data_IF_472421325786
#
_entry.id   IF_472421325786
#
_cell.length_a   1.000
_cell.length_b   1.000
_cell.length_c   1.000
_cell.angle_alpha   90.00
_cell.angle_beta   90.00
_cell.angle_gamma   90.00
#
_symmetry.space_group_name_H-M   'P 1'
#
loop_
_entity.id
_entity.type
_entity.pdbx_description
1 polymer ?
#
# COMPACT_ATOMS: atom_id res chain seq x y z
N UNK A 1 -17.28 32.59 53.09
CA UNK A 1 -17.32 33.11 51.94
C UNK A 1 -17.00 32.01 50.90
N UNK A 2 -17.66 30.93 50.72
CA UNK A 2 -17.01 29.88 49.35
C UNK A 2 -17.39 29.93 48.13
N UNK A 3 -16.48 30.79 47.61
CA UNK A 3 -16.50 30.62 45.79
C UNK A 3 -16.29 28.70 45.37
N UNK A 4 -17.39 28.24 45.13
CA UNK A 4 -17.34 27.07 44.34
C UNK A 4 -16.68 26.98 42.66
N UNK A 5 -15.66 27.39 42.24
CA UNK A 5 -15.35 26.59 41.05
C UNK A 5 -15.69 25.61 40.53
N UNK A 6 -16.75 25.83 39.35
CA UNK A 6 -17.64 24.67 38.90
C UNK A 6 -16.66 24.35 37.42
N UNK A 7 -15.55 23.53 37.35
CA UNK A 7 -15.13 22.99 35.90
C UNK A 7 -16.02 22.19 34.93
N UNK A 8 -16.57 23.06 34.36
CA UNK A 8 -17.31 23.02 32.87
C UNK A 8 -16.09 22.02 32.31
N UNK A 9 -16.23 20.90 32.20
CA UNK A 9 -15.75 19.97 31.00
C UNK A 9 -16.16 20.12 29.25
N UNK A 10 -15.74 20.78 28.80
CA UNK A 10 -16.45 20.57 27.14
C UNK A 10 -16.35 19.81 26.60
N UNK A 11 -16.93 18.56 26.46
CA UNK A 11 -16.51 17.76 25.26
C UNK A 11 -16.93 18.19 23.96
N UNK A 12 -15.77 18.56 23.09
CA UNK A 12 -15.69 18.88 21.96
C UNK A 12 -15.69 17.20 21.10
N UNK A 13 -16.93 17.05 20.78
CA UNK A 13 -17.34 15.86 19.77
C UNK A 13 -17.11 16.92 18.48
N UNK A 14 -15.98 16.47 17.88
CA UNK A 14 -15.03 16.58 16.66
C UNK A 14 -16.61 15.67 15.76
N UNK A 15 -17.38 16.13 15.03
CA UNK A 15 -18.30 15.67 13.93
C UNK A 15 -17.41 15.97 13.06
N UNK A 16 -17.45 15.40 12.29
CA UNK A 16 -16.92 14.95 10.57
C UNK A 16 -17.10 15.87 9.88
N UNK A 17 -16.47 17.60 9.43
CA UNK A 17 -17.45 18.28 8.66
C UNK A 17 -17.39 17.87 7.17
N UNK A 18 -18.48 17.21 6.75
CA UNK A 18 -18.91 16.56 5.31
C UNK A 18 -19.16 18.09 4.73
N UNK A 19 -18.00 18.30 3.54
CA UNK A 19 -18.70 19.28 3.06
C UNK A 19 -20.07 18.87 2.10
N UNK A 20 -21.08 20.04 2.53
CA UNK A 20 -22.22 20.42 1.69
C UNK A 20 -22.80 18.91 0.59
N UNK A 21 -23.17 18.18 1.13
CA UNK A 21 -23.97 16.81 0.97
C UNK A 21 -24.13 15.98 1.62
N UNK A 22 -25.36 15.39 1.85
CA UNK A 22 -26.17 14.29 3.13
C UNK A 22 -25.82 12.90 3.00
N UNK A 23 -24.54 12.66 2.12
CA UNK A 23 -23.68 11.72 1.48
C UNK A 23 -22.15 11.78 2.13
N UNK A 24 -22.02 10.39 3.57
CA UNK A 24 -20.44 10.51 3.38
C UNK A 24 -20.31 9.73 1.95
N UNK A 25 -19.30 10.45 1.33
CA UNK A 25 -18.14 9.53 0.29
C UNK A 25 -17.34 8.36 0.52
N UNK A 26 -17.83 7.97 1.55
CA UNK A 26 -17.30 6.36 1.95
C UNK A 26 -18.37 5.84 3.16
N UNK A 27 -17.87 4.60 3.43
CA UNK A 27 -19.25 3.53 4.04
C UNK A 27 -17.70 2.64 4.85
N UNK A 28 -18.20 2.51 6.20
CA UNK A 28 -17.12 1.51 6.98
C UNK A 28 -17.47 0.00 6.88
N UNK A 29 -17.00 -0.45 6.47
CA UNK A 29 -17.26 -2.27 5.82
C UNK A 29 -17.06 -3.36 6.92
N UNK A 30 -15.75 -2.62 7.82
CA UNK A 30 -15.41 -3.40 8.67
C UNK A 30 -14.24 -2.54 9.82
N UNK A 31 -14.50 -2.89 11.05
CA UNK A 31 -13.84 -2.20 11.80
C UNK A 31 -12.95 -3.91 12.65
N UNK A 32 -11.36 -3.44 12.75
CA UNK A 32 -10.85 -4.37 12.74
C UNK A 32 -9.89 -4.29 14.01
N UNK A 33 -9.32 -4.83 14.60
CA UNK A 33 -8.25 -5.49 15.74
C UNK A 33 -7.24 -4.83 15.84
N UNK A 34 -6.54 -5.16 14.38
CA UNK A 34 -5.26 -5.33 14.37
C UNK A 34 -5.50 -4.62 13.12
N UNK A 35 -4.40 -3.83 12.59
CA UNK A 35 -3.95 -3.02 11.70
C UNK A 35 -3.66 -3.52 10.12
N UNK A 36 -4.38 -3.71 9.51
CA UNK A 36 -4.17 -4.08 7.80
C UNK A 36 -3.24 -3.03 7.62
N UNK A 37 -1.92 -4.16 6.29
CA UNK A 37 -1.28 -3.63 5.31
C UNK A 37 -1.99 -3.44 4.15
N UNK A 38 -2.46 -4.21 3.36
CA UNK A 38 -2.95 -3.71 1.86
C UNK A 38 -4.30 -4.56 1.93
N UNK A 39 -4.87 -4.43 1.18
CA UNK A 39 -6.04 -5.11 0.28
C UNK A 39 -6.46 -5.49 -1.08
N UNK A 40 -6.79 -6.36 -1.31
CA UNK A 40 -7.09 -6.68 -2.71
C UNK A 40 -9.13 -7.43 -2.83
N UNK A 41 -9.70 -6.90 -3.78
CA UNK A 41 -11.05 -7.51 -3.61
C UNK A 41 -11.13 -7.89 -4.92
N UNK A 42 -11.25 -9.05 -4.89
CA UNK A 42 -11.83 -10.35 -6.31
C UNK A 42 -13.00 -10.15 -6.77
N UNK A 43 -12.72 -9.95 -8.20
CA UNK A 43 -14.40 -10.16 -8.88
C UNK A 43 -15.79 -10.90 -8.26
N UNK A 44 -15.30 -11.92 -7.63
CA UNK A 44 -16.48 -12.72 -6.83
C UNK A 44 -17.07 -12.01 -5.55
N UNK A 45 -16.25 -10.77 -4.88
CA UNK A 45 -16.24 -10.37 -3.59
C UNK A 45 -15.36 -10.63 -2.58
N UNK A 46 -14.55 -11.94 -2.94
CA UNK A 46 -13.96 -11.87 -1.97
C UNK A 46 -12.90 -10.76 -1.18
N UNK A 47 -12.88 -10.32 -0.23
CA UNK A 47 -11.90 -9.50 0.41
C UNK A 47 -10.42 -10.23 0.89
N UNK A 48 -9.52 -9.79 0.93
CA UNK A 48 -7.97 -10.46 0.97
C UNK A 48 -7.33 -9.58 1.47
N UNK A 49 -6.65 -9.36 2.81
CA UNK A 49 -6.25 -8.19 3.16
C UNK A 49 -4.86 -8.73 3.67
N UNK A 50 -3.60 -8.46 3.66
CA UNK A 50 -2.09 -8.24 4.27
C UNK A 50 -2.96 -7.39 5.76
N UNK A 51 -1.96 -8.16 6.70
CA UNK A 51 -1.72 -7.27 8.22
C UNK A 51 -0.42 -7.01 8.27
N UNK A 52 -0.32 -5.71 8.69
CA UNK A 52 0.72 -5.08 8.87
C UNK A 52 1.85 -5.44 10.08
N UNK A 53 3.26 -6.05 9.23
CA UNK A 53 3.41 -6.38 10.45
C UNK A 53 4.46 -5.53 11.38
N UNK A 54 4.50 -4.35 11.51
CA UNK A 54 4.35 -3.60 12.82
C UNK A 54 3.55 -3.73 13.93
N UNK A 55 2.31 -4.21 13.36
CA UNK A 55 0.93 -4.68 14.73
C UNK A 55 1.52 -5.89 15.04
N UNK A 56 2.25 -6.68 14.54
CA UNK A 56 2.85 -8.15 15.41
C UNK A 56 1.55 -9.12 14.77
N UNK A 57 0.98 -8.75 13.83
CA UNK A 57 -0.38 -9.77 13.63
C UNK A 57 -0.44 -11.41 13.92
N UNK A 58 -1.18 -12.28 14.05
CA UNK A 58 -1.35 -13.23 14.61
C UNK A 58 -1.44 -14.08 13.27
N UNK A 59 -1.90 -13.74 11.83
CA UNK A 59 -2.01 -14.22 10.89
C UNK A 59 -0.90 -12.53 9.90
N UNK A 60 -0.36 -13.43 8.80
CA UNK A 60 0.06 -12.76 8.25
C UNK A 60 -0.79 -11.71 6.84
N UNK A 61 -1.56 -12.98 6.34
CA UNK A 61 -2.52 -12.26 5.24
C UNK A 61 -4.28 -13.49 6.00
N UNK A 62 -5.12 -12.30 5.39
CA UNK A 62 -6.21 -13.23 6.04
C UNK A 62 -7.48 -12.33 4.95
N UNK A 63 -8.98 -13.70 5.14
CA UNK A 63 -9.66 -13.11 4.31
C UNK A 63 -10.83 -12.10 5.05
N UNK A 64 -11.37 -11.90 5.12
CA UNK A 64 -12.53 -11.03 5.56
C UNK A 64 -13.96 -11.34 5.13
N UNK A 65 -14.48 -12.52 6.03
CA UNK A 65 -15.64 -13.59 5.45
C UNK A 65 -16.52 -13.61 6.62
N UNK A 66 -17.86 -13.41 6.24
CA UNK A 66 -19.02 -13.13 7.61
C UNK A 66 -18.68 -12.63 8.49
N UNK A 67 -18.08 -11.27 8.59
CA UNK A 67 -17.89 -10.87 9.84
C UNK A 67 -16.79 -10.94 10.76
N UNK A 68 -16.03 -12.09 9.91
CA UNK A 68 -14.61 -12.16 10.51
C UNK A 68 -13.17 -12.51 10.20
N UNK A 69 -12.09 -12.44 10.71
CA UNK A 69 -11.08 -12.41 9.45
C UNK A 69 -10.58 -13.60 10.02
N UNK A 70 -10.42 -14.44 8.88
CA UNK A 70 -9.86 -16.13 8.78
C UNK A 70 -8.35 -16.30 8.29
N UNK A 71 -7.91 -17.11 8.16
CA UNK A 71 -6.53 -16.99 7.63
C UNK A 71 -5.96 -17.10 6.08
N UNK A 72 -5.79 -16.76 5.00
CA UNK A 72 -5.89 -16.77 3.85
C UNK A 72 -4.34 -17.06 3.46
N UNK A 73 -3.86 -18.22 2.52
CA UNK A 73 -4.84 -19.12 2.16
C UNK A 73 -5.07 -20.09 2.95
N UNK A 74 -4.23 -20.26 3.94
CA UNK A 74 -4.68 -21.50 4.69
C UNK A 74 -4.08 -20.90 6.27
N UNK A 75 -4.27 -21.50 7.16
CA UNK A 75 -3.79 -21.62 8.28
C UNK A 75 -1.98 -21.78 8.56
N UNK A 76 -1.23 -22.73 7.63
CA UNK A 76 -0.22 -23.08 7.55
C UNK A 76 0.81 -22.52 7.12
N UNK A 77 0.27 -21.65 6.10
CA UNK A 77 0.77 -20.47 5.22
C UNK A 77 0.89 -19.35 6.24
N UNK A 78 -0.39 -18.76 6.98
CA UNK A 78 -0.51 -17.50 7.45
C UNK A 78 -0.23 -17.34 8.88
N UNK A 79 0.04 -18.59 9.24
CA UNK A 79 0.35 -18.09 10.77
C UNK A 79 1.86 -17.78 11.02
N UNK A 80 1.52 -16.28 11.96
CA UNK A 80 2.76 -15.73 12.01
C UNK A 80 4.09 -16.67 12.76
N UNK A 81 3.68 -17.89 13.81
CA UNK A 81 4.58 -18.44 13.95
C UNK A 81 4.56 -20.01 13.46
N UNK A 82 4.34 -19.87 12.30
CA UNK A 82 4.27 -21.07 11.24
C UNK A 82 5.95 -21.78 10.77
N UNK A 83 5.70 -22.96 10.90
CA UNK A 83 7.32 -23.67 10.62
C UNK A 83 7.17 -23.84 9.18
N UNK A 84 6.07 -24.26 8.59
CA UNK A 84 5.84 -24.54 7.02
C UNK A 84 6.89 -24.24 6.49
N UNK A 85 8.07 -24.83 5.20
CA UNK A 85 8.34 -24.18 4.47
C UNK A 85 8.27 -23.06 3.81
N UNK A 86 7.32 -22.99 3.01
CA UNK A 86 6.62 -21.96 2.30
C UNK A 86 5.76 -21.43 3.18
N UNK A 87 6.03 -20.75 4.40
CA UNK A 87 5.24 -19.97 5.39
C UNK A 87 5.23 -18.15 4.67
N UNK A 88 4.28 -17.40 5.39
CA UNK A 88 4.09 -16.11 4.64
C UNK A 88 4.71 -15.40 5.94
N UNK A 89 6.13 -14.98 5.46
CA UNK A 89 6.59 -13.99 6.58
C UNK A 89 6.11 -12.49 7.17
N UNK A 90 5.96 -11.88 6.28
CA UNK A 90 5.99 -10.23 6.30
C UNK A 90 5.36 -9.82 4.83
N UNK A 91 4.27 -10.15 4.88
CA UNK A 91 2.91 -9.50 3.76
C UNK A 91 3.21 -8.38 3.62
N UNK A 92 3.10 -7.39 3.30
CA UNK A 92 2.38 -6.11 2.93
C UNK A 92 2.03 -5.79 1.08
N UNK A 93 2.36 -5.70 0.21
CA UNK A 93 1.58 -5.39 -1.22
C UNK A 93 0.65 -6.63 -1.24
N UNK A 94 -0.74 -6.93 -1.86
CA UNK A 94 -1.34 -7.95 -2.34
C UNK A 94 -1.97 -7.85 -3.34
N UNK A 95 -2.38 -7.86 -4.43
CA UNK A 95 -2.83 -8.32 -5.13
C UNK A 95 -3.77 -9.45 -5.93
N UNK A 96 -4.97 -9.22 -6.65
CA UNK A 96 -5.52 -10.02 -7.25
C UNK A 96 -5.50 -10.04 -8.87
N UNK A 97 -5.55 -11.00 -9.81
CA UNK A 97 -5.73 -10.90 -11.30
C UNK A 97 -7.44 -11.53 -11.91
N UNK A 98 -7.46 -11.27 -13.07
CA UNK A 98 -7.95 -11.63 -13.91
C UNK A 98 -8.58 -12.64 -13.85
N UNK A 99 -7.00 -13.82 -13.81
CA UNK A 99 -7.31 -15.60 -13.92
C UNK A 99 -7.67 -16.28 -12.10
N UNK A 100 -7.90 -15.46 -11.11
CA UNK A 100 -8.40 -15.45 -10.02
C UNK A 100 -7.04 -15.84 -9.37
N UNK A 101 -5.54 -15.21 -9.35
CA UNK A 101 -4.67 -15.76 -8.92
C UNK A 101 -4.33 -14.65 -7.63
N UNK A 102 -4.67 -14.61 -6.53
CA UNK A 102 -3.77 -13.58 -5.29
C UNK A 102 -2.51 -13.67 -5.62
N UNK A 103 -2.10 -12.66 -5.87
CA UNK A 103 -0.42 -12.10 -5.43
C UNK A 103 -0.13 -11.76 -4.28
N UNK A 104 1.03 -11.97 -3.47
CA UNK A 104 1.50 -11.94 -1.78
C UNK A 104 2.58 -11.36 -2.13
N UNK A 105 2.95 -10.24 -1.72
CA UNK A 105 4.85 -10.00 -1.80
C UNK A 105 5.01 -9.83 -0.34
N UNK A 106 5.79 -11.06 0.12
CA UNK A 106 6.45 -10.73 1.28
C UNK A 106 8.05 -10.57 1.13
N UNK A 107 7.64 -9.55 2.31
CA UNK A 107 9.73 -9.00 2.14
C UNK A 107 10.05 -10.07 3.40
N UNK A 108 9.60 -10.45 4.28
CA UNK A 108 10.42 -11.70 4.86
C UNK A 108 11.39 -11.25 6.34
N UNK A 109 10.86 -10.02 6.23
CA UNK A 109 11.21 -8.94 7.41
C UNK A 109 11.25 -9.70 8.87
N UNK A 110 10.45 -10.14 8.75
CA UNK A 110 10.10 -10.87 10.56
C UNK A 110 11.23 -11.68 10.88
N UNK A 111 11.33 -12.86 9.87
CA UNK A 111 12.08 -13.71 10.34
C UNK A 111 13.69 -13.45 9.13
N UNK A 112 13.63 -12.19 8.97
CA UNK A 112 14.96 -12.04 7.55
C UNK A 112 15.28 -13.14 7.02
N UNK A 113 14.46 -13.85 6.21
CA UNK A 113 13.88 -14.85 5.49
C UNK A 113 14.31 -14.17 3.85
N UNK A 114 14.89 -14.75 2.85
CA UNK A 114 14.55 -13.86 1.21
C UNK A 114 12.96 -13.26 1.04
N UNK A 115 13.10 -12.14 0.69
CA UNK A 115 11.79 -11.86 0.23
C UNK A 115 11.50 -12.82 -1.47
N UNK A 116 9.91 -12.87 -1.12
CA UNK A 116 9.00 -13.46 -2.34
C UNK A 116 7.70 -13.09 -2.97
N UNK A 117 7.54 -13.46 -4.13
CA UNK A 117 6.02 -13.41 -4.52
C UNK A 117 5.87 -14.77 -4.26
N UNK A 118 4.43 -14.39 -3.81
CA UNK A 118 3.45 -16.11 -3.78
C UNK A 118 1.94 -15.95 -4.45
N UNK A 119 2.17 -16.37 -5.24
CA UNK A 119 0.90 -16.63 -6.33
C UNK A 119 0.14 -17.86 -5.69
N UNK A 120 -1.81 -17.72 -5.27
CA UNK A 120 -2.18 -18.67 -4.94
C UNK A 120 -3.63 -18.76 -5.87
N UNK A 121 -4.04 -19.66 -6.30
CA UNK A 121 -4.82 -20.00 -7.08
C UNK A 121 -6.20 -20.42 -6.79
N UNK A 122 -6.93 -19.67 -6.61
CA UNK A 122 -8.17 -19.56 -5.56
C UNK A 122 -9.12 -20.30 -5.84
N UNK A 123 -9.23 -20.06 -7.42
CA UNK A 123 -10.04 -21.08 -8.10
C UNK A 123 -9.76 -23.00 -7.52
N UNK A 124 -8.52 -23.36 -7.73
CA UNK A 124 -8.18 -24.77 -7.64
C UNK A 124 -8.03 -24.86 -5.76
N UNK A 125 -7.40 -23.68 -5.78
CA UNK A 125 -7.54 -24.05 -3.51
C UNK A 125 -6.28 -24.27 -3.51
N UNK A 126 -4.75 -23.64 -4.79
CA UNK A 126 -3.74 -24.37 -4.61
C UNK A 126 -2.65 -23.11 -5.00
N UNK A 127 -1.45 -23.36 -4.48
CA UNK A 127 -0.36 -22.59 -5.13
C UNK A 127 0.17 -22.34 -6.38
N UNK A 128 0.12 -21.59 -6.78
CA UNK A 128 0.25 -21.45 -8.34
C UNK A 128 1.68 -20.93 -8.66
N UNK A 129 2.30 -19.83 -7.79
CA UNK A 129 3.84 -19.86 -8.40
C UNK A 129 4.51 -19.10 -6.71
N UNK A 130 5.86 -19.49 -6.84
CA UNK A 130 6.47 -19.09 -6.05
C UNK A 130 8.02 -17.91 -6.41
N UNK A 131 8.44 -17.07 -6.51
CA UNK A 131 9.36 -16.35 -7.31
C UNK A 131 10.36 -15.33 -5.85
N UNK A 132 11.39 -16.31 -5.93
CA UNK A 132 12.28 -15.43 -4.29
C UNK A 132 13.06 -14.73 -5.56
N UNK A 133 13.19 -12.96 -4.41
CA UNK A 133 14.03 -12.18 -5.13
C UNK A 133 14.83 -11.83 -4.18
N UNK A 134 16.44 -12.64 -4.18
CA UNK A 134 17.63 -12.89 -3.66
C UNK A 134 18.51 -11.94 -3.94
N UNK A 135 19.41 -11.25 -3.26
CA UNK A 135 20.50 -10.12 -3.77
C UNK A 135 20.98 -10.98 -5.30
N UNK A 136 21.27 -10.12 -6.13
CA UNK A 136 21.26 -8.38 -5.40
C UNK A 136 19.52 -7.63 -6.13
N UNK A 137 18.59 -8.19 -6.45
CA UNK A 137 17.73 -7.86 -6.49
C UNK A 137 16.70 -7.12 -5.22
N UNK A 138 17.16 -7.96 -4.23
CA UNK A 138 16.74 -6.98 -3.18
C UNK A 138 17.90 -7.40 -2.24
N UNK A 139 18.86 -5.66 -2.19
CA UNK A 139 19.67 -6.01 -1.54
C UNK A 139 19.38 -5.42 0.07
N UNK A 140 20.56 -5.77 1.19
CA UNK A 140 20.34 -5.72 2.48
C UNK A 140 19.58 -4.64 3.30
N UNK A 141 18.88 -3.43 2.42
CA UNK A 141 18.20 -2.56 3.24
C UNK A 141 17.03 -2.41 2.22
N UNK A 142 16.45 -3.94 1.25
CA UNK A 142 15.06 -3.48 0.52
C UNK A 142 14.11 -3.63 1.77
N UNK A 143 12.77 -2.91 0.95
CA UNK A 143 11.86 -3.10 1.78
C UNK A 143 10.82 -3.17 0.89
N UNK A 144 10.86 -4.35 0.02
CA UNK A 144 9.57 -4.27 -0.64
C UNK A 144 8.32 -4.08 -0.17
N UNK A 145 7.54 -3.55 -1.23
CA UNK A 145 6.37 -3.00 -0.72
C UNK A 145 4.86 -3.42 -1.36
N UNK A 146 4.64 -2.55 -2.20
CA UNK A 146 3.60 -2.69 -2.96
C UNK A 146 4.33 -2.77 -4.87
N UNK A 147 3.03 -3.20 -5.39
CA UNK A 147 3.09 -4.29 -6.55
C UNK A 147 1.79 -3.57 -7.81
N UNK A 148 2.13 -3.41 -8.80
CA UNK A 148 1.39 -3.75 -10.10
C UNK A 148 1.25 -4.96 -10.59
N UNK A 149 0.12 -5.92 -11.14
CA UNK A 149 -0.41 -7.50 -11.78
C UNK A 149 -0.48 -6.54 -13.78
N UNK A 150 0.73 -6.68 -14.04
CA UNK A 150 0.34 -6.91 -15.69
C UNK A 150 0.58 -8.16 -16.24
N UNK A 151 -0.93 -8.70 -16.62
CA UNK A 151 -1.45 -9.89 -16.95
C UNK A 151 -1.53 -9.63 -18.58
N UNK A 152 -0.99 -8.65 -19.49
CA UNK A 152 -0.97 -8.53 -20.62
C UNK A 152 0.27 -9.38 -20.92
N UNK A 153 1.48 -8.76 -20.19
CA UNK A 153 2.97 -8.79 -20.77
C UNK A 153 3.21 -10.06 -19.60
N UNK A 154 2.47 -10.54 -18.30
CA UNK A 154 3.22 -11.54 -17.53
C UNK A 154 3.90 -11.21 -17.03
N UNK A 155 4.31 -9.67 -16.45
CA UNK A 155 4.73 -9.06 -15.18
C UNK A 155 4.66 -8.89 -14.13
N UNK A 156 5.39 -8.55 -12.95
CA UNK A 156 4.59 -7.86 -12.07
C UNK A 156 5.90 -6.77 -11.55
N UNK A 157 5.34 -5.62 -11.57
CA UNK A 157 5.93 -4.23 -11.47
C UNK A 157 6.05 -3.83 -9.54
N UNK A 158 7.09 -4.20 -8.74
CA UNK A 158 7.28 -4.17 -7.01
C UNK A 158 7.97 -2.53 -7.37
N UNK A 159 7.40 -2.02 -6.03
CA UNK A 159 8.23 -0.95 -5.25
C UNK A 159 8.71 -1.30 -4.42
N UNK A 160 10.53 -0.84 -4.29
CA UNK A 160 11.21 -1.28 -3.17
C UNK A 160 11.43 0.49 -2.88
N UNK A 161 11.23 1.01 -1.49
CA UNK A 161 11.52 2.15 -1.15
C UNK A 161 12.92 2.18 -0.42
N UNK A 162 13.47 0.68 -0.29
CA UNK A 162 14.73 0.36 0.54
C UNK A 162 15.45 1.38 1.39
N UNK A 163 16.72 1.45 1.58
CA UNK A 163 16.92 2.75 2.58
C UNK A 163 17.14 3.92 1.93
N UNK A 164 15.99 4.16 1.09
CA UNK A 164 15.61 5.96 0.69
C UNK A 164 16.60 6.15 -0.74
N UNK A 165 17.74 6.03 -0.19
CA UNK A 165 18.78 6.21 -1.41
C UNK A 165 18.69 5.39 -2.50
N UNK A 166 18.49 3.94 -1.97
CA UNK A 166 18.78 2.97 -2.70
C UNK A 166 17.11 2.36 -3.35
N UNK A 167 16.32 3.39 -3.56
CA UNK A 167 15.21 3.40 -3.60
C UNK A 167 15.08 2.54 -5.61
N UNK A 168 13.90 1.57 -5.69
CA UNK A 168 13.83 1.49 -6.93
C UNK A 168 12.69 0.88 -7.77
N UNK A 169 12.48 0.31 -8.69
CA UNK A 169 11.65 -0.70 -8.93
C UNK A 169 12.20 -1.55 -9.15
N UNK A 170 11.10 -3.25 -9.24
CA UNK A 170 11.76 -4.35 -9.29
C UNK A 170 10.61 -5.02 -10.33
N UNK A 171 11.22 -5.55 -11.48
CA UNK A 171 10.12 -6.25 -12.77
C UNK A 171 10.42 -7.41 -12.64
N UNK A 172 9.40 -7.89 -12.33
CA UNK A 172 9.53 -9.79 -12.35
C UNK A 172 8.76 -10.29 -13.79
N UNK A 173 9.51 -11.24 -14.39
CA UNK A 173 8.58 -11.92 -15.50
C UNK A 173 8.16 -13.44 -14.96
N UNK A 174 6.92 -13.35 -15.05
CA UNK A 174 6.05 -14.32 -14.58
C UNK A 174 6.10 -15.73 -15.54
N UNK A 175 6.50 -15.73 -16.57
CA UNK A 175 6.63 -16.99 -17.62
C UNK A 175 8.54 -17.18 -17.13
N UNK A 176 9.42 -16.60 -16.71
CA UNK A 176 10.43 -17.26 -16.49
C UNK A 176 10.92 -16.92 -14.77
N UNK A 177 10.34 -16.43 -14.35
CA UNK A 177 10.55 -16.26 -13.01
C UNK A 177 11.61 -15.20 -12.58
N UNK A 178 12.68 -14.89 -13.69
CA UNK A 178 13.23 -13.94 -13.45
C UNK A 178 12.78 -13.04 -12.95
N UNK A 179 13.87 -11.76 -12.34
CA UNK A 179 13.80 -10.11 -11.99
C UNK A 179 14.57 -9.44 -11.95
N UNK A 180 14.20 -8.08 -12.33
CA UNK A 180 15.61 -7.22 -12.36
C UNK A 180 15.47 -5.99 -11.53
N UNK A 181 16.21 -5.36 -10.62
CA UNK A 181 16.37 -4.47 -10.20
C UNK A 181 16.56 -2.76 -11.06
N UNK A 182 15.87 -2.12 -11.48
CA UNK A 182 15.62 -0.73 -12.52
C UNK A 182 15.74 0.52 -11.61
N UNK A 183 15.95 1.60 -12.08
CA UNK A 183 15.70 3.33 -11.80
C UNK A 183 15.96 3.33 -10.14
N UNK A 184 17.18 2.39 -9.71
CA UNK A 184 17.89 2.56 -8.63
C UNK A 184 18.32 4.10 -8.65
N UNK A 185 18.24 4.39 -7.41
CA UNK A 185 18.98 6.15 -7.02
C UNK A 185 18.00 6.80 -8.31
N UNK A 186 17.04 6.73 -8.67
CA UNK A 186 16.52 7.28 -9.83
C UNK A 186 15.40 8.71 -8.91
N UNK A 187 15.66 10.00 -9.40
CA UNK A 187 14.65 10.94 -8.83
C UNK A 187 13.23 10.60 -8.53
N UNK A 188 12.64 9.75 -9.45
CA UNK A 188 11.31 9.55 -9.50
C UNK A 188 11.18 8.45 -8.42
N UNK A 189 11.88 8.00 -7.62
CA UNK A 189 11.82 6.49 -6.78
C UNK A 189 12.60 7.39 -5.41
N UNK A 190 13.85 7.79 -5.30
CA UNK A 190 14.15 8.24 -4.21
C UNK A 190 13.38 8.95 -3.52
N UNK A 191 13.08 9.68 -2.41
CA UNK A 191 12.64 10.21 -1.02
C UNK A 191 13.15 11.97 -1.53
N UNK A 192 12.17 13.14 -1.64
CA UNK A 192 12.52 14.12 -1.25
C UNK A 192 12.94 14.43 0.10
N UNK A 193 13.17 15.35 0.47
CA UNK A 193 13.66 15.95 1.84
C UNK A 193 12.75 16.52 2.45
N UNK A 194 11.63 15.95 2.60
CA UNK A 194 10.22 16.64 3.33
C UNK A 194 10.11 15.58 4.38
N UNK A 195 9.36 16.12 5.62
CA UNK A 195 8.71 15.40 6.19
C UNK A 195 7.42 15.26 6.57
N UNK A 196 6.87 14.09 6.94
CA UNK A 196 6.16 13.76 6.99
C UNK A 196 5.14 14.13 8.28
N UNK A 197 4.28 14.78 8.82
CA UNK A 197 3.49 15.48 10.00
C UNK A 197 2.23 14.83 9.59
N UNK A 198 1.69 14.17 10.37
CA UNK A 198 0.52 13.54 10.80
C UNK A 198 -0.19 14.13 12.11
N UNK A 199 -1.34 14.87 11.94
CA UNK A 199 -1.95 15.70 13.00
C UNK A 199 -1.19 16.59 13.40
N UNK A 200 -0.30 16.77 13.29
CA UNK A 200 1.36 18.11 13.30
C UNK A 200 2.14 17.46 14.18
N UNK A 201 2.11 15.93 14.11
CA UNK A 201 3.31 15.63 14.68
C UNK A 201 4.33 14.82 13.78
N UNK A 202 5.78 14.95 13.60
CA UNK A 202 6.36 14.16 12.36
C UNK A 202 6.57 12.79 12.99
N UNK A 203 6.34 11.86 11.78
CA UNK A 203 7.25 10.53 11.90
C UNK A 203 8.15 10.11 12.35
N UNK A 204 8.88 9.46 13.71
CA UNK A 204 9.95 9.36 13.57
C UNK A 204 10.06 7.51 13.71
N UNK A 205 11.45 6.94 13.45
CA UNK A 205 11.28 5.92 13.73
C UNK A 205 13.26 5.77 14.34
N UNK A 206 13.90 4.38 14.61
CA UNK A 206 14.89 4.80 15.42
C UNK A 206 15.95 3.55 14.24
N UNK A 207 17.07 4.45 13.91
CA UNK A 207 17.80 4.03 13.27
C UNK A 207 18.88 2.99 14.27
N UNK A 208 19.87 2.04 13.37
CA UNK A 208 20.37 1.02 13.85
C UNK A 208 21.00 1.14 14.94
N UNK A 209 21.86 2.44 15.50
CA UNK A 209 21.85 2.67 16.65
C UNK A 209 20.88 3.14 17.72
N UNK A 210 19.54 3.30 17.29
CA UNK A 210 18.68 3.37 18.32
C UNK A 210 18.40 4.79 18.56
N UNK A 211 18.96 5.67 17.65
CA UNK A 211 18.97 7.47 17.60
C UNK A 211 17.18 7.15 16.98
N UNK A 212 16.79 8.50 17.44
CA UNK A 212 15.69 8.94 16.60
C UNK A 212 15.81 9.60 15.63
N UNK A 213 15.20 9.01 14.51
CA UNK A 213 15.29 9.82 12.81
C UNK A 213 14.15 9.83 12.18
N UNK A 214 13.73 11.27 11.38
CA UNK A 214 12.68 11.40 10.61
C UNK A 214 12.86 10.75 9.01
N UNK A 215 12.43 9.21 8.98
CA UNK A 215 12.40 8.71 7.74
C UNK A 215 12.13 8.71 6.85
N UNK A 216 12.73 9.27 5.44
CA UNK A 216 12.16 9.72 4.22
C UNK A 216 11.91 8.10 3.27
N UNK A 217 10.83 8.25 3.08
CA UNK A 217 10.22 6.58 2.52
C UNK A 217 10.62 6.94 0.66
N UNK A 218 11.46 6.36 -0.12
CA UNK A 218 11.32 6.34 -1.37
C UNK A 218 9.53 5.69 -2.00
N UNK A 219 10.13 4.98 -3.35
CA UNK A 219 8.80 4.74 -4.10
C UNK A 219 8.42 3.80 -2.93
N UNK A 220 7.02 3.98 -3.28
CA UNK A 220 6.07 3.05 -2.37
C UNK A 220 4.65 3.03 -3.14
N UNK A 221 3.82 4.15 -3.67
CA UNK A 221 2.88 3.83 -4.00
C UNK A 221 2.78 4.03 -5.72
N UNK A 222 2.16 3.03 -5.98
CA UNK A 222 2.45 1.82 -7.50
C UNK A 222 0.92 1.35 -8.02
N UNK A 223 1.03 1.49 -9.15
CA UNK A 223 -0.25 1.25 -10.21
C UNK A 223 -0.12 1.27 -11.42
N UNK A 224 -0.83 0.48 -12.17
CA UNK A 224 -1.10 0.19 -13.74
C UNK A 224 -2.42 0.47 -14.01
N UNK A 225 -2.43 1.29 -15.20
CA UNK A 225 -3.35 2.00 -15.90
C UNK A 225 -4.21 0.63 -16.64
N UNK A 226 -6.20 0.53 -16.64
CA UNK A 226 -6.16 -0.70 -17.19
C UNK A 226 -6.51 -0.60 -19.09
N UNK A 227 -5.71 0.01 -19.35
CA UNK A 227 -5.16 -0.06 -20.76
C UNK A 227 -3.90 -1.38 -20.77
N UNK A 228 -3.27 -1.15 -19.78
CA UNK A 228 -1.41 -1.51 -19.39
C UNK A 228 -0.50 -1.38 -20.47
N UNK A 229 -1.00 0.47 -20.40
CA UNK A 229 -0.02 1.42 -21.00
C UNK A 229 0.69 2.12 -20.24
N UNK A 230 0.46 2.33 -19.07
CA UNK A 230 1.27 3.05 -18.06
C UNK A 230 1.43 2.37 -17.18
N UNK A 231 2.95 2.49 -16.29
CA UNK A 231 2.62 2.02 -14.65
C UNK A 231 2.79 3.57 -13.93
N UNK A 232 2.52 3.43 -12.96
CA UNK A 232 2.37 5.48 -12.09
C UNK A 232 3.37 4.92 -10.81
N UNK A 233 4.00 5.50 -9.95
CA UNK A 233 4.60 5.09 -9.36
C UNK A 233 4.98 6.84 -8.89
N UNK A 234 5.86 6.86 -7.71
CA UNK A 234 6.57 7.90 -7.28
C UNK A 234 7.14 7.63 -5.40
N UNK A 235 7.89 8.32 -4.90
CA UNK A 235 8.35 8.53 -3.52
C UNK A 235 7.21 8.64 -2.97
N UNK A 236 6.86 7.83 -1.76
CA UNK A 236 5.91 8.23 -0.49
C UNK A 236 6.39 9.53 -0.13
N UNK A 237 7.52 10.10 0.10
CA UNK A 237 8.01 11.34 0.61
C UNK A 237 8.24 12.16 -0.50
N UNK A 238 7.81 12.47 -1.50
CA UNK A 238 7.49 13.10 -2.55
C UNK A 238 5.95 13.62 -2.68
N UNK A 239 6.13 15.36 -4.07
CA UNK A 239 4.90 15.89 -3.96
C UNK A 239 5.22 15.24 -5.67
N UNK A 240 5.69 14.56 -6.25
CA UNK A 240 5.52 14.36 -7.59
C UNK A 240 5.32 12.77 -8.00
N UNK A 241 3.86 12.33 -8.88
CA UNK A 241 3.73 11.17 -9.42
C UNK A 241 4.29 11.30 -11.03
N UNK A 242 4.58 9.83 -11.09
CA UNK A 242 5.69 9.84 -12.23
C UNK A 242 4.54 8.43 -12.86
N UNK A 243 5.39 8.35 -14.46
CA UNK A 243 4.80 7.05 -14.74
C UNK A 243 5.88 6.40 -16.11
N UNK A 244 6.10 6.00 -16.55
CA UNK A 244 6.58 5.28 -17.30
C UNK A 244 5.85 3.96 -18.10
N UNK A 245 5.92 4.09 -19.62
CA UNK A 245 5.47 2.72 -20.44
C UNK A 245 5.80 1.18 -19.82
N UNK A 246 4.70 0.86 -19.74
CA UNK A 246 4.80 -0.60 -19.42
C UNK A 246 5.46 -1.74 -19.95
N UNK A 247 5.39 -1.59 -21.77
CA UNK A 247 6.53 -1.92 -22.68
C UNK A 247 8.01 -1.41 -22.25
N UNK A 248 8.08 -0.41 -21.70
CA UNK A 248 9.63 0.33 -21.44
C UNK A 248 10.10 -0.71 -20.39
N UNK A 249 8.98 -0.76 -19.05
CA UNK A 249 9.94 -1.84 -18.11
C UNK A 249 10.17 -3.15 -18.71
N UNK A 250 8.85 -3.55 -18.87
CA UNK A 250 9.07 -4.76 -19.40
C UNK A 250 10.41 -4.83 -20.41
N UNK A 251 11.09 -3.83 -21.29
CA UNK A 251 12.19 -4.28 -22.07
C UNK A 251 13.26 -4.92 -21.60
N UNK A 252 14.21 -6.08 -21.69
CA UNK A 252 15.37 -6.28 -20.95
C UNK A 252 16.41 -6.02 -21.84
N UNK A 253 16.04 -5.09 -22.89
CA UNK A 253 17.45 -4.64 -24.22
C UNK A 253 17.35 -2.97 -23.84
N UNK A 254 16.63 -2.47 -22.61
CA UNK A 254 16.96 -1.60 -22.15
C UNK A 254 17.91 -1.34 -21.16
N UNK A 255 19.14 -0.39 -21.44
CA UNK A 255 19.93 -0.49 -20.32
C UNK A 255 19.57 1.07 -19.31
N UNK A 256 19.89 1.15 -18.49
CA UNK A 256 19.54 1.38 -17.28
C UNK A 256 19.38 2.86 -17.40
N UNK A 257 20.47 4.17 -18.49
CA UNK A 257 20.16 5.12 -18.99
C UNK A 257 19.24 5.55 -19.55
N UNK A 258 18.80 4.43 -20.75
CA UNK A 258 17.50 4.67 -21.49
C UNK A 258 16.39 4.88 -20.73
N UNK A 259 16.34 3.54 -20.15
CA UNK A 259 15.65 3.49 -18.81
C UNK A 259 14.97 4.77 -18.60
N UNK A 260 16.07 5.00 -18.05
CA UNK A 260 15.71 6.30 -16.75
C UNK A 260 15.08 7.78 -17.74
N UNK A 261 15.27 7.87 -19.40
CA UNK A 261 15.15 8.85 -20.09
C UNK A 261 13.67 8.77 -20.76
N UNK A 262 13.11 7.50 -20.38
CA UNK A 262 11.52 7.50 -20.68
C UNK A 262 10.44 7.48 -19.23
N UNK A 263 11.12 8.14 -18.05
CA UNK A 263 10.12 8.12 -17.00
C UNK A 263 9.93 9.86 -17.32
N UNK A 264 8.17 9.49 -16.82
CA UNK A 264 7.84 11.29 -17.00
C UNK A 264 6.99 11.41 -15.80
N UNK A 265 7.84 12.92 -15.68
CA UNK A 265 6.36 13.43 -14.57
C UNK A 265 5.32 13.42 -14.90
N UNK A 266 4.35 13.21 -13.97
CA UNK A 266 2.90 12.93 -14.24
C UNK A 266 2.12 13.63 -13.82
N UNK A 267 1.71 14.02 -12.55
CA UNK A 267 1.05 15.31 -11.63
C UNK A 267 1.83 15.60 -10.24
N UNK A 268 1.51 16.38 -9.60
CA UNK A 268 2.04 16.73 -8.64
C UNK A 268 1.12 16.08 -7.77
N UNK A 269 1.45 15.42 -6.21
CA UNK A 269 0.91 14.59 -5.38
C UNK A 269 0.92 14.74 -3.91
N UNK A 270 -0.01 14.62 -3.05
CA UNK A 270 0.57 14.90 -1.46
C UNK A 270 1.05 13.47 -1.15
N UNK A 271 2.25 14.09 0.06
CA UNK A 271 2.43 12.35 0.11
C UNK A 271 1.87 11.62 0.89
N UNK A 272 1.88 10.16 0.24
CA UNK A 272 0.74 9.22 -0.07
C UNK A 272 1.49 7.97 -0.10
N UNK A 273 0.57 6.75 0.65
CA UNK A 273 0.90 5.61 0.35
C UNK A 273 -0.06 4.82 -0.52
N UNK A 274 -0.34 3.94 -0.53
CA UNK A 274 -0.82 3.11 -1.66
C UNK A 274 -1.68 4.15 -2.87
N UNK A 275 -1.84 3.64 -4.10
CA UNK A 275 -2.79 4.32 -5.28
C UNK A 275 -3.87 3.33 -5.46
N UNK A 276 -4.55 3.49 -6.27
CA UNK A 276 -5.20 2.66 -7.34
C UNK A 276 -5.73 3.83 -8.56
N UNK A 277 -6.53 3.11 -9.62
CA UNK A 277 -6.74 3.60 -10.78
C UNK A 277 -8.08 3.11 -11.18
N UNK A 278 -9.13 4.11 -11.62
CA UNK A 278 -10.02 3.53 -12.18
C UNK A 278 -10.27 3.57 -14.24
N UNK A 279 -10.75 3.27 -15.08
CA UNK A 279 -10.95 2.98 -16.40
C UNK A 279 -11.68 4.28 -16.38
N UNK A 280 -11.33 5.52 -16.05
CA UNK A 280 -11.58 6.73 -16.71
C UNK A 280 -10.06 7.47 -16.04
N UNK A 281 -8.71 6.57 -15.81
CA UNK A 281 -7.66 6.95 -15.34
C UNK A 281 -7.73 8.24 -14.00
N UNK A 282 -8.89 8.44 -12.88
CA UNK A 282 -9.00 8.80 -11.85
C UNK A 282 -8.01 7.86 -11.21
N UNK A 283 -6.92 8.35 -10.23
CA UNK A 283 -5.76 8.10 -9.48
C UNK A 283 -6.26 7.89 -8.14
N UNK A 284 -6.59 7.22 -7.06
CA UNK A 284 -6.57 7.57 -5.73
C UNK A 284 -6.07 7.15 -4.92
N UNK A 285 -6.09 8.28 -3.98
CA UNK A 285 -4.93 7.89 -2.67
C UNK A 285 -4.68 8.64 -1.59
N UNK A 286 -4.39 8.31 -0.74
CA UNK A 286 -4.55 8.67 0.86
C UNK A 286 -3.67 9.83 1.12
N UNK A 287 -4.12 11.09 1.23
CA UNK A 287 -3.38 12.03 1.97
C UNK A 287 -3.15 12.42 3.67
N UNK A 288 -2.04 11.55 3.38
CA UNK A 288 -1.48 11.10 4.79
C UNK A 288 -1.34 11.92 6.13
N UNK A 289 -1.03 13.46 5.47
CA UNK A 289 -0.52 14.52 6.42
C UNK A 289 -2.57 15.06 6.39
N UNK A 290 -3.07 14.75 6.12
CA UNK A 290 -4.72 15.14 6.22
C UNK A 290 -5.70 14.82 6.61
N UNK A 291 -5.46 13.22 6.83
CA UNK A 291 -6.43 12.26 7.17
C UNK A 291 -7.17 12.38 6.08
N UNK A 292 -7.42 12.01 4.96
CA UNK A 292 -7.89 12.06 3.65
C UNK A 292 -7.84 11.29 2.47
N UNK A 293 -8.82 11.24 1.93
CA UNK A 293 -8.97 10.16 0.35
C UNK A 293 -8.43 11.76 -0.56
N UNK A 294 -7.66 11.21 -1.56
CA UNK A 294 -8.16 12.49 -2.87
C UNK A 294 -7.97 11.50 -4.19
N UNK A 295 -8.12 12.44 -5.07
CA UNK A 295 -8.17 11.89 -6.89
C UNK A 295 -7.27 12.73 -7.64
N UNK A 296 -6.37 12.48 -8.55
CA UNK A 296 -5.90 12.76 -9.10
C UNK A 296 -6.60 12.50 -10.17
N UNK A 297 -6.98 13.68 -11.09
CA UNK A 297 -7.78 13.62 -12.24
C UNK A 297 -7.57 13.10 -13.87
N UNK A 298 -7.42 12.97 -14.41
CA UNK A 298 -7.17 12.64 -15.70
C UNK A 298 -6.39 14.13 -16.47
N UNK A 299 -7.04 15.34 -16.22
CA UNK A 299 -6.46 16.70 -16.45
C UNK A 299 -5.10 16.84 -15.17
N UNK A 300 -4.40 16.01 -14.65
CA UNK A 300 -3.77 16.02 -13.56
C UNK A 300 -3.64 17.10 -12.54
N UNK A 301 -5.04 17.13 -12.41
CA UNK A 301 -5.36 18.20 -10.84
C UNK A 301 -5.84 17.48 -9.80
N UNK A 302 -5.36 17.47 -8.13
CA UNK A 302 -5.35 17.23 -7.23
C UNK A 302 -6.85 17.81 -6.41
N UNK A 303 -7.49 16.59 -5.99
CA UNK A 303 -8.56 17.01 -4.88
C UNK A 303 -9.10 16.05 -3.89
N UNK A 304 -9.27 16.62 -2.74
CA UNK A 304 -9.84 15.63 -1.92
C UNK A 304 -11.21 14.84 -2.17
N UNK A 305 -11.83 14.09 -1.95
CA UNK A 305 -13.10 13.27 -2.00
C UNK A 305 -13.04 12.86 -0.19
N UNK A 306 -12.88 12.81 0.42
CA UNK A 306 -12.99 13.20 1.95
C UNK A 306 -11.85 13.23 2.94
N UNK A 307 -12.28 13.90 3.90
CA UNK A 307 -11.25 14.26 5.15
C UNK A 307 -11.88 13.39 6.61
N UNK A 308 -11.33 13.02 7.37
CA UNK A 308 -11.81 12.96 8.21
C UNK A 308 -10.55 12.66 9.53
N UNK A 309 -10.82 12.42 10.58
CA UNK A 309 -9.87 11.98 11.88
C UNK A 309 -9.64 10.56 11.63
N UNK A 310 -10.99 9.58 11.23
CA UNK A 310 -11.02 8.57 10.86
C UNK A 310 -10.40 7.95 9.47
N UNK A 311 -10.15 8.70 8.46
CA UNK A 311 -8.95 8.66 7.48
C UNK A 311 -7.56 8.33 7.87
N UNK A 312 -7.14 8.53 9.18
CA UNK A 312 -5.50 8.41 9.88
C UNK A 312 -4.80 7.28 9.07
N UNK A 313 -4.33 7.46 7.70
CA UNK A 313 -3.12 6.95 7.17
C UNK A 313 -3.78 5.94 6.36
N UNK A 314 -4.91 5.86 5.46
CA UNK A 314 -5.16 5.26 4.02
C UNK A 314 -3.91 4.74 3.68
N UNK A 315 -4.15 3.19 3.65
CA UNK A 315 -2.45 2.77 3.40
C UNK A 315 -2.87 2.23 1.98
N UNK A 316 -3.99 1.30 1.46
CA UNK A 316 -3.94 1.09 0.45
C UNK A 316 -5.46 0.81 -0.26
N UNK A 317 -5.51 0.70 -1.32
CA UNK A 317 -6.85 0.67 -2.13
C UNK A 317 -7.23 -1.10 -3.18
N UNK A 318 -7.99 -1.11 -3.60
CA UNK A 318 -8.85 -2.02 -4.34
C UNK A 318 -9.45 -1.85 -4.92
N UNK A 319 -10.07 -1.81 -5.99
CA UNK A 319 -11.78 -2.02 -6.85
C UNK A 319 -12.05 -3.90 -6.36
N UNK A 320 -13.41 -3.55 -6.21
CA UNK A 320 -14.03 -4.65 -6.68
C UNK A 320 -14.96 -4.95 -7.33
N UNK A 321 -16.44 -6.19 -7.28
CA UNK A 321 -17.45 -6.20 -8.25
C UNK A 321 -18.61 -5.00 -8.18
N UNK A 322 -18.99 -4.59 -9.53
CA UNK A 322 -19.52 -3.51 -9.78
C UNK A 322 -18.40 -2.48 -9.46
N UNK A 323 -17.30 -2.16 -9.89
CA UNK A 323 -16.00 -0.94 -9.78
C UNK A 323 -16.60 -0.04 -8.33
N UNK A 324 -16.91 -1.12 -7.55
CA UNK A 324 -16.55 -0.43 -5.68
C UNK A 324 -15.11 -0.32 -5.82
N UNK A 325 -15.09 0.85 -4.67
CA UNK A 325 -13.52 1.06 -4.42
C UNK A 325 -13.82 0.71 -2.68
N UNK A 326 -12.42 0.01 -2.79
CA UNK A 326 -12.10 -0.51 -0.88
C UNK A 326 -10.92 0.31 -0.75
N UNK A 327 -10.79 0.56 0.38
CA UNK A 327 -9.29 1.00 1.40
C UNK A 327 -9.14 0.58 2.59
N UNK A 328 -8.11 0.61 3.24
CA UNK A 328 -8.02 0.03 4.28
C UNK A 328 -7.11 1.15 4.93
N UNK A 329 -7.81 1.61 6.60
CA UNK A 329 -6.74 2.61 7.28
C UNK A 329 -6.21 1.85 8.31
N UNK A 330 -5.36 1.94 8.33
CA UNK A 330 -4.31 1.53 10.16
C UNK A 330 -3.43 2.24 10.81
N UNK A 331 -3.72 3.70 10.85
CA UNK A 331 -2.83 4.98 11.29
C UNK A 331 -1.55 4.37 12.11
N UNK A 332 -0.47 3.75 11.02
CA UNK A 332 0.56 3.76 10.55
C UNK A 332 1.46 4.63 11.54
N UNK A 333 1.57 5.84 11.43
CA UNK A 333 2.53 6.83 12.03
C UNK A 333 2.34 6.44 13.94
N UNK A 334 1.49 6.00 14.04
CA UNK A 334 0.85 5.18 15.63
C UNK A 334 1.72 4.51 16.13
N UNK A 335 2.22 3.38 15.25
CA UNK A 335 3.10 1.92 15.35
C UNK A 335 4.12 2.50 15.91
N UNK A 336 4.45 1.72 17.03
CA UNK A 336 6.08 1.32 17.09
C UNK A 336 7.26 2.03 16.67
N UNK A 337 7.36 1.26 14.95
CA UNK A 337 8.08 1.57 14.26
C UNK A 337 8.32 2.86 13.88
N UNK A 338 7.52 3.64 13.56
CA UNK A 338 7.19 5.16 13.00
C UNK A 338 7.04 6.28 14.07
N UNK A 339 6.21 5.71 15.36
CA UNK A 339 6.67 6.60 16.59
C UNK A 339 7.76 6.44 17.89
N UNK A 340 8.67 6.47 17.21
CA UNK A 340 9.92 6.55 18.29
C UNK A 340 10.01 5.39 19.26
N UNK A 341 9.63 4.06 18.78
CA UNK A 341 9.63 2.88 19.68
C UNK A 341 8.09 2.92 20.56
N UNK A 342 7.46 3.80 20.24
CA UNK A 342 6.07 3.27 21.40
C UNK A 342 4.70 3.48 20.82
N UNK A 343 4.23 1.78 20.58
CA UNK A 343 2.82 1.88 20.15
C UNK A 343 1.63 2.71 20.95
N UNK A 344 0.81 3.64 20.18
CA UNK A 344 0.14 4.23 20.18
C UNK A 344 -1.22 4.21 19.54
N UNK A 345 -0.97 3.23 18.39
CA UNK A 345 -2.06 3.20 17.87
C UNK A 345 -3.25 1.73 18.91
N UNK A 346 -4.68 2.61 18.61
CA UNK A 346 -5.63 1.28 19.23
C UNK A 346 -6.86 1.22 18.17
N UNK A 347 -7.38 -0.22 18.35
CA UNK A 347 -8.40 -0.25 17.75
C UNK A 347 -9.60 0.30 17.87
N UNK A 348 -10.77 0.67 16.81
CA UNK A 348 -11.05 0.16 15.81
C UNK A 348 -9.82 0.45 14.05
N UNK A 349 -9.40 -0.40 13.27
CA UNK A 349 -8.52 0.01 12.17
C UNK A 349 -9.67 -0.25 11.08
N UNK A 350 -9.84 0.04 10.22
CA UNK A 350 -10.92 0.22 9.26
C UNK A 350 -10.57 -0.34 8.57
N UNK A 351 -11.53 -1.25 7.36
CA UNK A 351 -11.89 -1.13 5.95
C UNK A 351 -13.15 -0.54 5.25
N UNK A 352 -12.60 -0.01 4.65
CA UNK A 352 -13.78 1.05 3.85
C UNK A 352 -14.13 0.61 2.76
N UNK A 353 -15.63 1.20 2.26
CA UNK A 353 -15.94 1.33 0.81
C UNK A 353 -15.94 2.72 0.90
N UNK A 354 -15.38 3.43 -0.17
CA UNK A 354 -14.96 4.63 -1.31
C UNK A 354 -16.17 4.71 -2.15
N UNK A 355 -16.83 5.69 -2.54
CA UNK A 355 -17.08 6.23 -4.17
C UNK A 355 -16.26 6.58 -4.76
N UNK A 356 -15.93 5.76 -5.44
CA UNK A 356 -15.49 6.54 -7.02
C UNK A 356 -15.85 6.89 -7.85
N UNK A 357 -14.73 7.90 -8.67
CA UNK A 357 -16.09 8.63 -9.37
C UNK A 357 -16.10 7.80 -11.06
N UNK A 358 -15.71 6.93 -11.19
CA UNK A 358 -15.70 5.77 -11.92
C UNK A 358 -14.93 4.44 -11.76
N UNK A 359 -15.61 3.57 -12.37
CA UNK A 359 -15.50 1.94 -11.97
C UNK A 359 -14.29 1.10 -12.42
N UNK A 360 -13.89 0.35 -11.81
CA UNK A 360 -12.29 0.08 -11.80
C UNK A 360 -12.27 -2.05 -12.48
N UNK A 361 -11.09 -2.27 -12.15
CA UNK A 361 -11.08 -3.68 -12.40
C UNK A 361 -10.97 -4.28 -10.92
N UNK A 362 -11.97 -5.18 -10.91
CA UNK A 362 -11.74 -5.61 -9.29
C UNK A 362 -10.04 -6.53 -9.42
N UNK A 363 -9.29 -6.70 -7.42
CA UNK A 363 -8.27 -6.21 -7.57
C UNK A 363 -7.20 -5.40 -7.87
N UNK A 364 -7.48 -4.47 -8.20
CA UNK A 364 -6.65 -3.51 -8.73
C UNK A 364 -6.70 -2.44 -7.84
#
# INVERSE_FOLDING_TARGET
MNILCKFIAILLLFACEVANSNESNYDIVAKLDTGPGNVTVMDNGRIIMSMHQFYQPKYTVVEYKNKSLVPFPNQELAAADSTAELKLDSVLGIRSDANGIVWMLDNGMRSGVTPKLVGWDTKSNKLHQVINLPSPITPKDAFVNDFAVDTHRNHIYISDPAGGANAALIVVNLNTGTARRVLEGHNSVIPEDIDLLVDGVAIQAKDQSGKLVRPHIGVNPITEDLDNVWVYFGPMHGRSLYRIKADDLANENLDAKRLANLVHRYSDKPISDGISIDKANNIYLGELAANAIGVISPDRTYRRLAQCPNLSWVDSFSFGPAGKLYAVVNRLHQSATLNGGVLKAKPPFYLLKVKSLAAGLPGR
#
